data_IF_840266707992
#
_entry.id   IF_840266707992
#
_cell.length_a   1.000
_cell.length_b   1.000
_cell.length_c   1.000
_cell.angle_alpha   90.00
_cell.angle_beta   90.00
_cell.angle_gamma   90.00
#
_symmetry.space_group_name_H-M   'P 1'
#
loop_
_entity.id
_entity.type
_entity.pdbx_description
1 polymer ?
#
# COMPACT_ATOMS: atom_id res chain seq x y z
N UNK A 1 41.81 4.62 41.64
CA UNK A 1 40.50 3.99 40.81
C UNK A 1 38.84 4.49 40.91
N UNK A 2 38.31 5.53 41.85
CA UNK A 2 36.87 5.76 42.25
C UNK A 2 37.27 6.73 40.33
N UNK A 3 38.35 7.24 40.03
CA UNK A 3 37.67 8.35 39.23
C UNK A 3 37.75 7.76 37.21
N UNK A 4 38.08 6.14 37.77
CA UNK A 4 38.38 6.03 36.13
C UNK A 4 36.47 5.43 35.97
N UNK A 5 36.14 4.64 37.20
CA UNK A 5 34.84 4.23 37.12
C UNK A 5 33.61 5.17 37.12
N UNK A 6 33.62 6.52 37.38
CA UNK A 6 32.79 7.83 36.76
C UNK A 6 33.28 7.74 34.88
N UNK A 7 34.43 7.73 34.79
CA UNK A 7 34.30 8.26 33.05
C UNK A 7 33.76 6.99 32.44
N UNK A 8 34.34 5.77 32.55
CA UNK A 8 33.24 4.63 32.17
C UNK A 8 31.85 4.83 32.52
N UNK A 9 31.65 5.29 33.02
CA UNK A 9 30.13 5.17 33.43
C UNK A 9 29.29 6.03 32.83
N UNK A 10 30.32 7.48 32.40
CA UNK A 10 29.84 8.42 31.40
C UNK A 10 29.92 8.40 30.47
N UNK A 11 30.93 7.88 29.66
CA UNK A 11 30.70 7.14 28.38
C UNK A 11 30.14 5.81 27.63
N UNK A 12 29.53 5.54 28.65
CA UNK A 12 28.47 3.97 28.53
C UNK A 12 26.99 4.93 28.39
N UNK A 13 26.86 5.99 29.61
CA UNK A 13 25.64 6.61 29.04
C UNK A 13 25.40 7.12 28.06
N UNK A 14 26.17 8.37 27.68
CA UNK A 14 26.70 9.21 26.15
C UNK A 14 26.44 8.17 25.09
N UNK A 15 27.07 6.58 24.96
CA UNK A 15 26.50 5.88 23.98
C UNK A 15 25.32 5.47 23.89
N UNK A 16 24.47 5.04 25.25
CA UNK A 16 23.11 4.54 25.23
C UNK A 16 22.53 6.39 24.94
N UNK A 17 22.76 7.37 25.03
CA UNK A 17 21.44 8.31 24.37
C UNK A 17 22.04 8.32 23.35
N UNK A 18 23.11 8.73 22.43
CA UNK A 18 23.58 8.40 20.90
C UNK A 18 22.33 7.32 20.16
N UNK A 19 22.18 6.17 20.94
CA UNK A 19 21.13 5.24 20.46
C UNK A 19 19.79 5.58 20.45
N UNK A 20 19.16 6.10 21.83
CA UNK A 20 18.24 6.40 21.75
C UNK A 20 17.78 7.51 20.58
N UNK A 21 18.70 8.34 20.25
CA UNK A 21 18.08 9.06 18.95
C UNK A 21 16.69 8.75 18.10
N UNK A 22 15.61 8.77 18.52
CA UNK A 22 14.30 8.74 17.95
C UNK A 22 14.91 8.77 16.22
N UNK A 23 14.95 8.20 15.17
CA UNK A 23 14.61 7.69 13.43
C UNK A 23 13.19 8.08 13.68
N UNK A 24 13.40 9.26 13.52
CA UNK A 24 12.20 10.10 13.56
C UNK A 24 11.90 9.94 12.00
N UNK A 25 10.70 8.46 11.54
CA UNK A 25 10.94 8.57 10.17
C UNK A 25 10.39 9.65 9.28
N UNK A 26 10.79 10.66 8.44
CA UNK A 26 10.13 11.37 7.82
C UNK A 26 9.68 10.97 6.49
N UNK A 27 8.83 10.77 6.23
CA UNK A 27 8.07 10.33 5.04
C UNK A 27 8.68 10.62 3.73
N UNK A 28 9.23 10.71 2.64
CA UNK A 28 9.82 11.37 1.64
C UNK A 28 9.39 11.02 0.37
N UNK A 29 8.84 12.64 0.79
CA UNK A 29 8.11 13.19 -0.84
C UNK A 29 7.02 12.38 -1.20
N UNK A 30 5.54 13.30 -1.91
CA UNK A 30 5.02 13.22 -3.14
C UNK A 30 5.59 12.56 -4.02
N UNK A 31 4.45 11.88 -4.60
CA UNK A 31 4.65 11.58 -5.82
C UNK A 31 4.68 12.77 -6.89
N UNK A 32 5.90 12.57 -7.92
CA UNK A 32 5.71 13.59 -8.96
C UNK A 32 6.09 12.76 -10.16
N UNK A 33 5.12 13.68 -11.11
CA UNK A 33 5.03 12.99 -12.69
C UNK A 33 4.29 11.56 -12.64
N UNK A 34 3.21 11.40 -11.84
CA UNK A 34 2.12 10.56 -11.90
C UNK A 34 1.59 10.67 -13.60
N UNK A 35 1.68 9.94 -14.64
CA UNK A 35 1.33 9.83 -15.59
C UNK A 35 0.52 8.36 -15.66
N UNK A 36 -0.64 9.15 -15.86
CA UNK A 36 -1.87 7.96 -16.05
C UNK A 36 -1.26 7.08 -17.12
N UNK A 37 -1.50 6.05 -16.70
CA UNK A 37 -1.31 4.73 -18.25
C UNK A 37 -2.59 5.23 -18.77
N UNK A 38 -2.69 5.43 -20.18
CA UNK A 38 -3.86 5.06 -20.88
C UNK A 38 -5.20 4.82 -20.03
N UNK A 39 -6.33 5.58 -19.61
CA UNK A 39 -7.21 4.83 -19.29
C UNK A 39 -8.28 4.21 -20.76
N UNK A 40 -7.78 2.81 -20.63
CA UNK A 40 -8.53 1.56 -21.79
C UNK A 40 -10.16 1.42 -21.29
N UNK A 41 -10.68 1.93 -22.15
CA UNK A 41 -12.11 1.11 -22.06
C UNK A 41 -12.14 -0.18 -22.27
N UNK A 42 -13.04 -1.12 -21.61
CA UNK A 42 -12.98 -2.77 -21.62
C UNK A 42 -14.64 -2.63 -22.33
N UNK A 43 -14.39 -2.85 -23.25
CA UNK A 43 -15.99 -3.90 -23.89
C UNK A 43 -16.00 -4.77 -24.05
N UNK A 44 -17.11 -5.02 -22.86
CA UNK A 44 -17.53 -6.63 -22.93
C UNK A 44 -17.60 -7.70 -23.87
N UNK A 45 -17.21 -8.62 -24.59
CA UNK A 45 -17.28 -9.69 -25.07
C UNK A 45 -18.90 -10.22 -24.82
N UNK A 46 -19.87 -9.40 -25.97
CA UNK A 46 -21.51 -10.41 -25.69
C UNK A 46 -21.01 -11.51 -26.54
N UNK A 47 -20.97 -12.77 -25.57
CA UNK A 47 -21.66 -14.05 -25.96
C UNK A 47 -23.09 -13.91 -26.45
N UNK A 48 -23.24 -15.06 -27.67
CA UNK A 48 -24.56 -15.07 -28.27
C UNK A 48 -24.62 -16.84 -28.44
N UNK A 49 -26.16 -17.14 -28.00
CA UNK A 49 -26.27 -18.89 -28.21
C UNK A 49 -27.32 -18.98 -29.15
N UNK A 50 -27.26 -19.59 -30.54
CA UNK A 50 -28.21 -19.95 -30.89
C UNK A 50 -28.97 -21.52 -30.32
N UNK A 51 -29.85 -21.43 -29.92
CA UNK A 51 -30.50 -22.41 -29.71
C UNK A 51 -31.45 -22.89 -30.63
N UNK A 52 -31.93 -24.22 -30.51
CA UNK A 52 -33.46 -25.06 -31.52
C UNK A 52 -34.30 -25.33 -30.55
N UNK A 53 -35.73 -25.48 -30.82
CA UNK A 53 -36.81 -25.83 -29.65
C UNK A 53 -36.19 -27.19 -29.73
N UNK A 54 -37.02 -28.02 -28.46
CA UNK A 54 -36.98 -29.48 -28.23
C UNK A 54 -35.59 -29.79 -27.64
N UNK A 55 -34.51 -29.12 -27.66
CA UNK A 55 -33.30 -29.57 -26.93
C UNK A 55 -32.81 -29.15 -25.92
N UNK A 56 -32.03 -29.47 -25.11
CA UNK A 56 -31.24 -29.53 -23.61
C UNK A 56 -29.73 -29.21 -23.60
N UNK A 57 -29.45 -27.89 -23.75
CA UNK A 57 -28.08 -27.22 -23.93
C UNK A 57 -27.34 -27.29 -22.68
N UNK A 58 -25.87 -27.69 -22.39
CA UNK A 58 -25.50 -26.77 -21.47
C UNK A 58 -24.44 -25.95 -22.00
N UNK A 59 -24.96 -24.40 -21.13
CA UNK A 59 -23.98 -23.49 -21.49
C UNK A 59 -23.18 -22.95 -20.21
N UNK A 60 -21.80 -22.49 -20.75
CA UNK A 60 -20.85 -22.08 -19.67
C UNK A 60 -20.82 -20.86 -19.91
N UNK A 61 -21.23 -19.88 -19.35
CA UNK A 61 -20.73 -18.36 -19.71
C UNK A 61 -19.67 -17.93 -18.91
N UNK A 62 -18.45 -17.52 -19.23
CA UNK A 62 -17.68 -17.21 -18.07
C UNK A 62 -17.32 -15.51 -18.75
N UNK A 63 -17.60 -14.40 -17.89
CA UNK A 63 -17.50 -12.77 -18.52
C UNK A 63 -16.21 -12.62 -17.59
N UNK A 64 -15.24 -11.60 -18.39
CA UNK A 64 -14.48 -11.10 -17.37
C UNK A 64 -14.97 -9.31 -17.48
N UNK A 65 -14.92 -8.46 -16.56
CA UNK A 65 -15.44 -7.39 -16.70
C UNK A 65 -14.56 -6.30 -15.76
N UNK A 66 -14.40 -5.08 -15.79
CA UNK A 66 -13.40 -4.44 -15.18
C UNK A 66 -13.97 -4.28 -13.90
N UNK A 67 -13.68 -3.35 -12.59
CA UNK A 67 -13.84 -2.95 -11.53
C UNK A 67 -13.77 -1.71 -11.54
N UNK A 68 -14.82 -1.01 -10.97
CA UNK A 68 -14.88 0.41 -10.45
C UNK A 68 -14.45 0.62 -9.02
N UNK A 69 -14.11 -0.19 -8.37
CA UNK A 69 -13.47 -0.35 -7.19
C UNK A 69 -12.38 -0.47 -6.61
N UNK A 70 -11.60 -0.75 -7.67
CA UNK A 70 -10.34 -0.41 -7.66
C UNK A 70 -9.30 0.16 -8.06
N UNK A 71 -8.46 0.97 -7.83
CA UNK A 71 -7.08 1.26 -8.89
C UNK A 71 -6.26 0.13 -8.41
N UNK A 72 -5.41 -0.16 -9.68
CA UNK A 72 -4.00 -0.17 -9.42
C UNK A 72 -2.77 0.44 -9.87
N UNK A 73 -1.96 0.71 -8.83
CA UNK A 73 -0.88 1.62 -9.27
C UNK A 73 0.61 0.89 -9.51
N UNK A 74 1.01 0.46 -10.42
CA UNK A 74 2.34 0.59 -10.52
C UNK A 74 3.49 1.17 -10.74
N UNK A 75 5.03 0.82 -10.76
CA UNK A 75 5.84 1.72 -11.40
C UNK A 75 7.15 1.43 -10.75
N UNK A 76 8.01 2.36 -11.29
CA UNK A 76 9.65 2.49 -10.87
C UNK A 76 10.25 3.48 -9.76
N UNK A 77 10.42 3.72 -8.52
CA UNK A 77 10.92 4.62 -7.68
C UNK A 77 12.11 5.18 -7.76
N UNK A 78 12.19 6.12 -8.33
CA UNK A 78 13.80 6.71 -8.18
C UNK A 78 13.70 8.16 -7.25
N UNK A 79 14.90 8.18 -6.89
CA UNK A 79 15.18 9.70 -5.92
C UNK A 79 16.59 9.71 -5.01
N UNK A 80 16.41 10.81 -4.36
CA UNK A 80 18.05 10.85 -3.70
C UNK A 80 17.35 10.80 -1.89
N UNK A 81 18.14 10.85 -1.13
CA UNK A 81 18.23 11.33 0.22
C UNK A 81 19.51 12.70 0.01
N UNK A 82 18.81 13.62 0.44
CA UNK A 82 19.61 14.99 0.65
C UNK A 82 19.96 15.22 2.55
N UNK A 83 20.99 14.80 2.68
CA UNK A 83 20.83 15.43 4.11
C UNK A 83 21.50 16.86 3.27
N UNK A 84 20.68 17.99 3.85
CA UNK A 84 20.61 19.24 3.83
C UNK A 84 20.51 20.17 4.88
N UNK A 85 20.53 21.59 4.74
CA UNK A 85 20.10 22.90 5.73
C UNK A 85 18.82 23.51 4.73
N UNK A 86 18.69 24.36 5.32
CA UNK A 86 17.18 25.02 4.46
C UNK A 86 17.50 25.43 3.27
N UNK A 87 18.99 25.99 2.70
CA UNK A 87 19.47 26.44 1.57
C UNK A 87 20.64 25.43 0.72
N UNK A 88 20.82 24.78 1.50
CA UNK A 88 22.38 23.77 1.21
C UNK A 88 22.35 22.14 1.18
N UNK A 89 22.48 21.45 -0.16
CA UNK A 89 22.64 20.29 0.44
C UNK A 89 24.11 19.75 0.64
N UNK A 90 23.86 19.26 2.04
CA UNK A 90 25.23 19.07 2.39
C UNK A 90 25.99 18.09 2.12
N UNK A 91 25.04 16.63 1.73
CA UNK A 91 25.40 15.55 1.17
C UNK A 91 24.36 14.42 0.75
N UNK A 92 24.40 13.93 -0.64
CA UNK A 92 22.96 13.34 -1.68
C UNK A 92 23.46 11.65 -1.42
N UNK A 93 23.01 11.06 -0.98
CA UNK A 93 22.73 9.65 -1.28
C UNK A 93 21.65 9.68 -2.54
N UNK A 94 22.11 9.31 -3.65
CA UNK A 94 21.13 8.26 -5.15
C UNK A 94 21.39 7.13 -4.25
N UNK A 95 20.07 6.72 -4.46
CA UNK A 95 19.69 5.14 -4.47
C UNK A 95 19.79 5.17 -6.18
N UNK A 96 20.38 4.05 -6.72
CA UNK A 96 20.66 3.53 -7.62
C UNK A 96 19.45 2.60 -7.95
N UNK A 97 19.55 1.94 -6.54
CA UNK A 97 18.70 0.47 -6.55
C UNK A 97 17.95 0.81 -5.28
N UNK A 98 16.95 1.13 -5.41
CA UNK A 98 15.82 0.51 -4.27
C UNK A 98 16.20 -0.66 -3.29
N UNK A 99 15.88 -0.70 -2.12
CA UNK A 99 15.75 -2.66 -1.78
C UNK A 99 14.89 -3.15 -1.60
N UNK A 100 14.48 -4.61 -1.64
CA UNK A 100 13.24 -5.26 -1.30
C UNK A 100 12.91 -4.96 -0.13
N UNK A 101 13.34 -4.10 0.85
CA UNK A 101 13.13 -3.72 1.99
C UNK A 101 12.41 -2.85 2.02
N UNK A 102 12.23 -1.95 1.28
CA UNK A 102 11.92 -0.59 1.29
C UNK A 102 9.83 -1.03 1.21
N UNK A 103 9.39 0.23 1.62
CA UNK A 103 7.91 -0.40 1.76
C UNK A 103 7.25 1.31 1.23
N UNK A 104 6.14 0.90 -0.08
CA UNK A 104 5.19 2.46 -0.48
C UNK A 104 4.23 1.91 0.61
N UNK A 105 3.14 3.46 1.08
CA UNK A 105 2.21 3.40 2.04
C UNK A 105 1.61 4.26 0.89
N UNK A 106 0.35 4.15 1.13
CA UNK A 106 -0.68 5.08 0.36
C UNK A 106 -1.85 5.03 1.43
N UNK A 107 -2.67 6.40 1.50
CA UNK A 107 -3.33 6.45 2.28
C UNK A 107 -4.44 7.96 2.02
N UNK A 108 -5.78 8.05 2.05
CA UNK A 108 -6.30 9.53 2.07
C UNK A 108 -6.02 10.60 2.77
N UNK A 109 -5.40 10.13 4.23
CA UNK A 109 -5.29 11.05 5.32
C UNK A 109 -3.85 11.95 4.71
N UNK A 110 -4.08 13.14 4.57
CA UNK A 110 -2.68 14.37 4.29
C UNK A 110 -1.99 14.55 5.52
N UNK A 111 -2.02 13.67 6.50
CA UNK A 111 -1.24 14.46 7.79
C UNK A 111 0.39 13.81 8.21
N UNK A 112 0.64 12.60 7.28
CA UNK A 112 1.48 11.84 7.21
C UNK A 112 1.07 10.18 7.65
N UNK A 113 2.61 9.48 7.15
CA UNK A 113 2.07 8.26 8.20
C UNK A 113 3.25 7.93 9.37
N UNK A 114 2.78 7.82 9.98
CA UNK A 114 4.30 6.73 11.46
C UNK A 114 3.61 5.67 11.23
N UNK A 115 4.63 4.32 10.46
CA UNK A 115 4.54 2.90 11.18
C UNK A 115 4.90 2.51 11.88
N UNK A 116 5.00 3.08 13.30
CA UNK A 116 5.02 2.74 14.98
C UNK A 116 3.81 2.74 15.35
N UNK A 117 3.02 3.48 15.00
CA UNK A 117 1.59 3.60 15.26
C UNK A 117 0.77 2.63 14.51
N UNK A 118 0.81 1.71 13.32
CA UNK A 118 0.37 0.95 12.86
C UNK A 118 -0.16 -0.36 14.02
N UNK A 119 -1.42 -0.51 13.49
CA UNK A 119 -1.80 -1.68 14.56
C UNK A 119 -2.67 -3.05 14.11
N UNK A 120 -2.80 -4.35 14.31
CA UNK A 120 -3.18 -5.32 13.76
C UNK A 120 -4.81 -5.19 13.16
N UNK A 121 -4.77 -5.93 11.95
CA UNK A 121 -5.92 -6.05 11.26
C UNK A 121 -6.54 -7.26 11.27
N UNK A 122 -8.30 -7.37 11.17
CA UNK A 122 -8.49 -8.50 10.83
C UNK A 122 -10.08 -8.48 10.89
N UNK A 123 -10.70 -9.31 10.24
CA UNK A 123 -11.98 -9.21 9.14
C UNK A 123 -13.09 -8.02 9.64
N UNK A 124 -13.29 -8.13 11.11
CA UNK A 124 -14.03 -6.68 11.55
C UNK A 124 -13.49 -5.23 11.40
N UNK A 125 -12.35 -5.25 11.03
CA UNK A 125 -11.76 -3.76 10.38
C UNK A 125 -12.13 -3.91 8.51
N UNK A 126 -11.98 -5.30 8.14
CA UNK A 126 -12.02 -5.02 6.68
C UNK A 126 -13.61 -4.91 6.14
N UNK A 127 -14.51 -5.17 7.27
CA UNK A 127 -16.22 -4.74 7.21
C UNK A 127 -16.12 -3.09 7.35
N UNK A 128 -15.62 -3.08 8.77
CA UNK A 128 -15.35 -1.20 8.61
C UNK A 128 -14.90 -0.41 7.68
N UNK A 129 -13.47 -1.00 6.86
CA UNK A 129 -13.20 -0.38 5.59
C UNK A 129 -14.33 -0.21 4.49
N UNK A 130 -14.77 -1.06 4.03
CA UNK A 130 -15.79 -1.51 3.18
C UNK A 130 -17.24 -0.69 3.66
N UNK A 131 -17.52 -0.55 4.78
CA UNK A 131 -18.47 0.53 4.92
C UNK A 131 -18.01 2.53 5.15
N UNK A 132 -16.20 2.78 5.19
CA UNK A 132 -15.95 3.68 5.14
C UNK A 132 -15.37 3.99 3.40
N UNK A 133 -15.32 3.11 2.36
CA UNK A 133 -15.41 3.70 1.53
C UNK A 133 -16.89 3.49 0.70
N UNK A 134 -17.83 2.63 1.23
CA UNK A 134 -19.22 2.97 1.11
C UNK A 134 -19.62 1.81 0.06
N UNK A 135 -18.88 0.59 -0.03
CA UNK A 135 -19.22 -0.43 -0.71
C UNK A 135 -20.18 -0.95 0.19
N UNK A 136 -21.03 -1.65 -0.82
CA UNK A 136 -22.31 -2.34 -0.42
C UNK A 136 -21.71 -3.72 -0.20
N UNK A 137 -22.31 -4.57 0.54
CA UNK A 137 -22.19 -5.59 1.65
C UNK A 137 -22.49 -6.79 0.53
N UNK A 138 -23.15 -6.53 -0.77
CA UNK A 138 -23.17 -8.11 -1.56
C UNK A 138 -22.55 -7.30 -2.98
N UNK A 139 -21.50 -6.79 -2.80
CA UNK A 139 -20.74 -6.89 -3.91
C UNK A 139 -19.38 -7.90 -3.77
N UNK A 140 -19.31 -8.26 -5.14
CA UNK A 140 -18.46 -9.38 -4.75
C UNK A 140 -16.63 -9.48 -4.43
N UNK A 141 -16.10 -8.23 -4.94
CA UNK A 141 -15.22 -7.56 -5.27
C UNK A 141 -14.79 -6.34 -4.32
N UNK A 142 -15.58 -6.45 -3.00
CA UNK A 142 -15.16 -5.57 -1.55
C UNK A 142 -13.60 -5.95 -1.23
N UNK A 143 -13.85 -5.17 -0.50
CA UNK A 143 -12.37 -5.13 0.60
C UNK A 143 -12.15 -6.34 1.64
N UNK A 144 -13.11 -6.35 2.06
CA UNK A 144 -13.57 -8.21 2.70
C UNK A 144 -12.92 -9.55 1.96
N UNK A 145 -13.62 -9.16 0.47
CA UNK A 145 -13.42 -10.36 -0.25
C UNK A 145 -12.09 -10.51 -0.93
N UNK A 146 -11.39 -8.96 -0.97
CA UNK A 146 -10.22 -9.05 -2.00
C UNK A 146 -9.11 -9.02 -0.58
N UNK A 147 -9.29 -8.68 0.32
CA UNK A 147 -7.34 -8.85 1.38
C UNK A 147 -8.06 -10.16 2.58
N UNK A 148 -8.27 -11.61 2.10
CA UNK A 148 -8.61 -12.59 2.47
C UNK A 148 -7.38 -13.29 3.66
N UNK A 149 -6.12 -13.16 3.06
CA UNK A 149 -4.81 -13.74 4.12
C UNK A 149 -4.94 -12.57 5.27
N UNK A 150 -3.79 -13.69 5.82
CA UNK A 150 -2.71 -12.73 6.34
C UNK A 150 -2.03 -13.55 6.64
N UNK A 151 -1.11 -11.91 7.02
CA UNK A 151 0.57 -11.93 7.52
C UNK A 151 1.19 -10.86 8.09
N UNK A 152 2.77 -11.64 8.22
CA UNK A 152 2.98 -10.28 9.14
C UNK A 152 3.67 -9.23 8.76
N UNK A 153 2.80 -8.02 8.61
CA UNK A 153 3.94 -6.62 8.49
C UNK A 153 5.20 -6.40 9.34
N UNK A 154 6.20 -6.03 8.60
CA UNK A 154 7.37 -5.35 8.88
C UNK A 154 7.79 -3.98 8.35
N UNK A 155 7.66 -2.89 8.91
CA UNK A 155 7.98 -1.67 8.26
C UNK A 155 9.49 -1.68 8.93
N UNK A 156 10.60 -1.00 8.28
CA UNK A 156 12.25 -0.73 8.60
C UNK A 156 11.89 0.10 9.54
N UNK A 157 11.28 0.64 10.41
CA UNK A 157 10.68 1.82 11.62
C UNK A 157 10.14 0.54 12.70
N UNK A 158 9.94 -0.07 12.44
CA UNK A 158 9.14 -1.33 13.44
C UNK A 158 9.68 -1.50 13.55
N UNK A 159 10.55 -2.13 15.51
CA UNK A 159 11.09 -3.21 15.80
C UNK A 159 10.73 -4.98 16.02
N UNK A 160 9.21 -4.98 15.82
CA UNK A 160 8.58 -6.10 15.93
C UNK A 160 7.60 -6.12 14.93
N UNK A 161 7.20 -6.70 13.66
CA UNK A 161 6.18 -7.23 12.91
C UNK A 161 4.62 -7.27 13.42
N UNK A 162 4.19 -6.54 12.87
CA UNK A 162 2.08 -6.93 13.40
C UNK A 162 1.52 -7.68 12.38
N UNK A 163 0.65 -8.81 12.91
CA UNK A 163 -0.34 -9.30 11.62
C UNK A 163 -1.66 -8.81 11.50
N UNK A 164 -1.31 -8.85 10.07
CA UNK A 164 -2.59 -8.04 9.28
C UNK A 164 -3.31 -8.64 8.41
N UNK A 165 -3.83 -8.07 7.68
CA UNK A 165 -5.28 -8.97 6.58
C UNK A 165 -3.63 -8.56 5.50
N UNK A 166 -4.16 -9.05 4.50
CA UNK A 166 -3.18 -9.19 2.92
C UNK A 166 -4.14 -9.70 1.84
N UNK A 167 -3.33 -9.30 1.00
CA UNK A 167 -3.77 -10.03 -0.59
C UNK A 167 -2.39 -10.30 -1.25
N UNK A 168 -2.33 -11.05 -2.23
CA UNK A 168 -1.09 -10.88 -3.45
C UNK A 168 -1.86 -10.93 -4.47
N UNK A 169 -0.75 -9.78 -5.32
CA UNK A 169 -0.81 -9.43 -6.75
C UNK A 169 -0.50 -10.69 -7.51
N UNK A 170 -0.66 -10.58 -9.11
CA UNK A 170 -0.88 -11.76 -9.38
C UNK A 170 0.63 -12.19 -9.71
N UNK A 171 0.81 -13.42 -9.95
CA UNK A 171 2.06 -14.47 -9.85
C UNK A 171 2.89 -14.30 -8.32
N UNK A 172 2.12 -13.81 -7.54
CA UNK A 172 2.67 -14.12 -5.95
C UNK A 172 3.88 -13.32 -5.60
N UNK A 173 4.17 -12.00 -6.28
CA UNK A 173 5.34 -11.09 -6.39
C UNK A 173 5.15 -9.91 -5.08
N UNK A 174 3.94 -9.41 -5.56
CA UNK A 174 3.56 -8.08 -4.55
C UNK A 174 2.52 -8.62 -3.52
N UNK A 175 2.44 -8.62 -2.35
CA UNK A 175 2.28 -8.85 -0.98
C UNK A 175 1.78 -7.02 -0.78
N UNK A 176 0.15 -7.15 -0.61
CA UNK A 176 -0.24 -5.78 -0.32
C UNK A 176 -1.03 -5.71 0.90
N UNK A 177 -0.89 -5.16 1.82
CA UNK A 177 -1.58 -4.95 3.30
C UNK A 177 -1.99 -3.86 3.41
N UNK A 178 -3.30 -4.39 4.44
CA UNK A 178 -4.20 -3.91 4.81
C UNK A 178 -4.32 -2.98 6.32
N UNK A 179 -3.41 -1.88 6.87
CA UNK A 179 -3.07 -1.21 7.71
C UNK A 179 -4.30 -0.42 8.93
N UNK A 180 -4.65 -0.34 9.67
CA UNK A 180 -4.71 0.29 10.50
C UNK A 180 -3.94 1.95 10.90
N UNK A 181 -4.18 2.95 10.78
CA UNK A 181 -3.16 3.74 11.63
C UNK A 181 -3.18 4.30 13.25
N UNK A 182 -4.29 3.52 13.73
CA UNK A 182 -4.26 3.72 15.34
C UNK A 182 -5.20 2.63 16.03
N UNK A 183 -5.25 2.07 16.99
CA UNK A 183 -6.00 1.48 17.46
C UNK A 183 -7.04 1.68 17.67
N UNK A 184 -8.47 0.87 17.12
CA UNK A 184 -9.84 1.10 17.56
C UNK A 184 -10.61 1.01 16.36
N UNK A 185 -11.65 1.00 15.93
CA UNK A 185 -12.69 0.92 14.63
C UNK A 185 -12.46 2.18 14.15
N UNK A 186 -11.98 1.49 12.60
CA UNK A 186 -12.01 2.66 11.26
C UNK A 186 -13.32 3.05 11.40
N UNK A 187 -13.39 4.33 11.61
CA UNK A 187 -14.16 5.39 11.38
C UNK A 187 -14.46 6.03 9.83
N UNK A 188 -13.57 5.78 9.54
CA UNK A 188 -13.44 6.48 7.97
C UNK A 188 -12.24 6.45 7.15
N UNK A 189 -12.00 6.71 5.87
CA UNK A 189 -10.90 6.22 5.06
C UNK A 189 -9.29 6.77 5.40
N UNK A 190 -9.42 7.80 5.91
CA UNK A 190 -8.34 8.40 6.86
C UNK A 190 -7.32 7.44 8.09
N UNK A 191 -8.44 6.39 8.46
CA UNK A 191 -8.03 5.60 9.56
C UNK A 191 -6.64 4.50 8.75
N UNK A 192 -7.47 4.19 7.39
CA UNK A 192 -6.75 3.07 6.55
C UNK A 192 -5.18 3.63 5.86
N UNK A 193 -4.24 2.59 5.63
CA UNK A 193 -3.17 2.36 5.09
C UNK A 193 -3.28 1.49 4.24
N UNK A 194 -2.90 1.25 3.30
CA UNK A 194 -2.09 0.12 2.00
C UNK A 194 -1.07 0.51 1.94
N UNK A 195 -0.38 -0.38 1.70
CA UNK A 195 0.99 -0.70 2.00
C UNK A 195 1.34 -1.61 0.93
N UNK A 196 2.60 -1.57 0.09
CA UNK A 196 2.80 -2.66 -1.04
C UNK A 196 4.62 -2.88 -0.06
N UNK A 197 5.24 -4.29 0.13
CA UNK A 197 6.86 -4.16 0.14
C UNK A 197 7.21 -3.66 -1.10
N UNK A 198 8.24 -2.91 -1.64
CA UNK A 198 8.90 -3.19 -2.88
C UNK A 198 9.95 -4.22 -3.03
N UNK A 199 9.60 -4.54 -4.40
CA UNK A 199 10.35 -5.54 -5.13
C UNK A 199 11.12 -5.53 -6.15
N UNK A 200 12.30 -4.75 -6.02
CA UNK A 200 12.75 -3.97 -7.57
C UNK A 200 12.43 -5.02 -8.52
N UNK A 201 12.34 -4.40 -9.92
CA UNK A 201 12.56 -4.79 -11.27
C UNK A 201 12.37 -6.34 -11.20
N UNK A 202 11.04 -6.40 -11.33
CA UNK A 202 9.91 -7.56 -11.09
C UNK A 202 8.77 -7.21 -12.43
N UNK A 203 8.15 -7.94 -12.65
CA UNK A 203 7.49 -7.82 -13.95
C UNK A 203 6.26 -7.13 -13.30
N UNK A 204 5.68 -6.63 -14.12
CA UNK A 204 4.58 -5.63 -13.60
C UNK A 204 2.97 -6.91 -14.00
N UNK A 205 2.17 -5.71 -13.85
CA UNK A 205 0.78 -6.69 -13.83
C UNK A 205 0.52 -7.08 -15.53
N UNK A 206 1.40 -5.82 -16.76
CA UNK A 206 1.08 -6.31 -17.99
C UNK A 206 1.76 -7.22 -18.25
N UNK A 207 2.98 -7.92 -17.91
CA UNK A 207 4.29 -9.11 -18.19
C UNK A 207 4.63 -8.19 -18.70
N UNK A 208 5.17 -7.12 -19.28
CA UNK A 208 6.25 -6.50 -20.37
C UNK A 208 6.73 -5.70 -19.69
N UNK A 209 6.33 -5.10 -18.49
CA UNK A 209 7.16 -3.82 -18.01
C UNK A 209 7.89 -4.20 -16.71
N UNK A 210 8.79 -3.45 -16.36
CA UNK A 210 10.02 -4.27 -15.01
C UNK A 210 8.96 -3.11 -14.05
N UNK A 211 8.47 -3.18 -12.60
CA UNK A 211 8.20 -2.55 -11.57
C UNK A 211 9.20 -2.48 -10.36
N UNK A 212 9.25 -1.44 -9.37
CA UNK A 212 9.63 -2.04 -8.18
C UNK A 212 8.25 -2.17 -6.98
N UNK A 213 6.81 -1.78 -7.91
CA UNK A 213 5.81 -2.03 -7.08
C UNK A 213 4.83 -2.64 -7.69
N UNK A 214 3.98 -2.99 -6.87
CA UNK A 214 2.45 -2.98 -7.34
C UNK A 214 1.52 -2.66 -6.26
N UNK A 215 0.54 -1.57 -6.45
CA UNK A 215 -0.10 -1.41 -5.01
C UNK A 215 -1.98 -1.51 -5.61
N UNK A 216 -2.67 -2.53 -4.88
CA UNK A 216 -3.78 -2.34 -4.78
C UNK A 216 -4.74 -1.66 -4.16
N UNK A 217 -5.57 -0.25 -4.64
CA UNK A 217 -6.44 1.10 -3.80
C UNK A 217 -7.55 1.12 -4.27
N UNK A 218 -8.51 0.70 -2.84
CA UNK A 218 -9.94 0.90 -3.42
C UNK A 218 -10.32 2.34 -3.63
N UNK A 219 -11.30 1.80 -4.59
CA UNK A 219 -11.83 3.33 -5.01
C UNK A 219 -13.09 3.05 -5.22
N UNK A 220 -14.06 4.45 -4.76
CA UNK A 220 -15.56 4.08 -5.57
C UNK A 220 -16.16 5.09 -5.68
N UNK A 221 -16.13 4.55 -6.98
CA UNK A 221 -16.96 5.60 -7.88
C UNK A 221 -18.59 5.32 -8.12
N UNK A 222 -18.67 4.28 -7.28
CA UNK A 222 -20.19 3.37 -7.86
C UNK A 222 -21.80 4.52 -6.77
N UNK A 223 -21.25 5.65 -6.61
CA UNK A 223 -22.18 6.17 -5.63
C UNK A 223 -23.81 6.91 -6.51
N UNK A 224 -23.90 6.35 -7.30
CA UNK A 224 -25.51 6.91 -8.19
C UNK A 224 -25.69 6.86 -9.81
N UNK A 225 -25.14 6.24 -10.51
CA UNK A 225 -24.87 6.26 -12.02
C UNK A 225 -24.13 7.65 -12.55
N UNK A 226 -23.21 7.90 -11.81
CA UNK A 226 -22.42 9.36 -12.62
C UNK A 226 -20.93 8.83 -11.83
N UNK A 227 -20.08 10.16 -13.12
CA UNK A 227 -18.68 10.03 -12.49
C UNK A 227 -18.51 10.38 -10.67
N UNK A 228 -18.05 9.53 -10.04
CA UNK A 228 -17.87 9.64 -8.22
C UNK A 228 -17.15 10.74 -8.05
N UNK A 229 -16.50 10.43 -6.73
CA UNK A 229 -15.97 11.77 -6.33
C UNK A 229 -14.23 11.05 -6.04
N UNK A 230 -13.62 11.51 -7.20
CA UNK A 230 -12.41 10.74 -6.92
C UNK A 230 -11.59 10.53 -5.53
N UNK A 231 -11.42 9.54 -5.34
CA UNK A 231 -10.61 9.38 -3.97
C UNK A 231 -9.14 9.60 -4.62
N UNK A 232 -8.86 10.86 -3.62
CA UNK A 232 -7.10 11.36 -3.58
C UNK A 232 -6.56 10.33 -2.85
N UNK A 233 -5.06 9.50 -2.75
CA UNK A 233 -4.27 9.29 -2.22
C UNK A 233 -3.29 10.17 -2.20
N UNK A 234 -2.72 9.85 -0.98
CA UNK A 234 -1.18 10.52 -0.02
C UNK A 234 -0.22 9.56 -0.17
N UNK A 235 0.64 9.69 -0.96
CA UNK A 235 1.62 8.21 -1.58
C UNK A 235 2.76 8.79 -0.36
N UNK A 236 3.44 7.60 0.55
CA UNK A 236 4.63 7.69 1.21
C UNK A 236 5.41 6.23 1.33
N UNK A 237 6.96 7.12 0.61
CA UNK A 237 8.07 5.84 0.92
C UNK A 237 8.54 5.66 1.88
N UNK A 238 9.03 4.82 2.45
CA UNK A 238 9.83 4.52 3.35
C UNK A 238 11.26 3.30 3.07
N UNK A 239 11.96 4.03 3.29
CA UNK A 239 13.84 3.48 2.44
C UNK A 239 14.11 2.55 3.79
N UNK A 240 14.52 1.03 3.31
CA UNK A 240 15.92 0.72 4.20
C UNK A 240 16.90 1.06 3.85
#
# INVERSE_FOLDING_TARGET
MRGIAKVVLALVALALVIYIVPRGVRAIGGATNVTPAASETFTPINGSIAVTAGNIYEFNLTTTDKTYRWVGLWGNITGTINLRAASNDFYTWSFGTITADSVLYATTDPTGVDPTNFNITNNTHLDQADTAYGYAGTVTDRIENTYTSSGTFQSPSMETGITVNTTTLQSATWTNYFLRKTNGNIATTNDIVWAVEINPNQAAFDGTTYADYEILLPENEEVGDGEGVVTTYYLWLELN
#
